data_IF_550057832773
#
_entry.id   IF_550057832773
#
_cell.length_a   1.000
_cell.length_b   1.000
_cell.length_c   1.000
_cell.angle_alpha   90.00
_cell.angle_beta   90.00
_cell.angle_gamma   90.00
#
_symmetry.space_group_name_H-M   'P 1'
#
loop_
_entity.id
_entity.type
_entity.pdbx_description
1 polymer ?
#
# COMPACT_ATOMS: atom_id res chain seq x y z
N UNK A 1 -8.66 -24.35 -3.72
CA UNK A 1 -7.26 -23.81 -3.88
C UNK A 1 -8.50 -21.95 -3.22
N UNK A 2 -8.43 -21.96 -2.29
CA UNK A 2 -9.06 -20.16 -2.09
C UNK A 2 -7.81 -19.33 -2.22
N UNK A 3 -8.40 -18.06 -2.65
CA UNK A 3 -7.89 -16.89 -2.84
C UNK A 3 -6.36 -16.25 -2.16
N UNK A 4 -7.02 -16.78 -0.87
CA UNK A 4 -5.62 -16.22 0.23
C UNK A 4 -4.59 -17.79 0.04
N UNK A 5 -5.10 -18.56 -0.05
CA UNK A 5 -3.59 -19.93 -0.05
C UNK A 5 -3.22 -19.14 -1.31
N UNK A 6 -3.73 -19.03 -2.69
CA UNK A 6 -2.77 -18.52 -3.52
C UNK A 6 -2.23 -17.36 -3.54
N UNK A 7 -2.27 -16.65 -2.94
CA UNK A 7 -1.30 -15.16 -2.32
C UNK A 7 -0.53 -15.60 -1.35
N UNK A 8 -0.51 -16.41 -0.56
CA UNK A 8 0.43 -16.69 0.09
C UNK A 8 1.02 -17.47 -0.68
N UNK A 9 1.20 -18.14 -1.58
CA UNK A 9 2.30 -18.94 -2.23
C UNK A 9 2.99 -18.07 -3.27
N UNK A 10 2.70 -17.33 -3.75
CA UNK A 10 2.92 -15.86 -4.19
C UNK A 10 4.21 -15.37 -3.84
N UNK A 11 3.64 -14.87 -2.42
CA UNK A 11 4.81 -14.47 -1.27
C UNK A 11 5.90 -14.91 -1.31
N UNK A 12 5.29 -16.52 -1.38
CA UNK A 12 6.97 -17.44 -0.60
C UNK A 12 7.95 -17.44 -2.36
N UNK A 13 7.39 -16.96 -3.01
CA UNK A 13 8.03 -16.87 -4.75
C UNK A 13 8.66 -15.04 -4.54
N UNK A 14 8.15 -14.45 -3.84
CA UNK A 14 8.40 -13.33 -4.09
C UNK A 14 9.85 -12.60 -3.82
N UNK A 15 10.87 -13.41 -3.22
CA UNK A 15 11.86 -12.43 -2.50
C UNK A 15 12.81 -12.24 -3.40
N UNK A 16 13.05 -11.97 -4.93
CA UNK A 16 13.31 -11.28 -5.76
C UNK A 16 12.78 -10.29 -6.41
N UNK A 17 11.87 -10.09 -5.79
CA UNK A 17 11.02 -9.27 -6.52
C UNK A 17 11.21 -7.92 -6.58
N UNK A 18 11.40 -6.54 -7.22
CA UNK A 18 12.47 -5.64 -7.62
C UNK A 18 10.63 -4.53 -7.87
N UNK A 19 10.25 -3.54 -6.92
CA UNK A 19 9.40 -2.56 -7.37
C UNK A 19 10.09 -1.27 -7.35
N UNK A 20 9.81 -0.32 -8.46
CA UNK A 20 10.33 1.05 -8.38
C UNK A 20 9.77 1.67 -7.24
N UNK A 21 10.57 2.78 -6.69
CA UNK A 21 9.58 3.46 -5.65
C UNK A 21 9.90 4.93 -6.88
N UNK A 22 9.57 5.13 -7.90
CA UNK A 22 9.87 6.06 -8.46
C UNK A 22 8.78 7.19 -8.94
N UNK A 23 8.81 8.16 -8.17
CA UNK A 23 7.62 9.30 -8.21
C UNK A 23 7.10 9.51 -9.73
N UNK A 24 5.97 8.85 -10.47
CA UNK A 24 5.71 9.43 -12.34
C UNK A 24 5.16 10.50 -12.70
N UNK A 25 5.28 11.37 -11.06
CA UNK A 25 5.39 12.89 -11.49
C UNK A 25 5.95 13.52 -11.92
N UNK A 26 6.70 13.86 -10.90
CA UNK A 26 8.69 14.35 -11.08
C UNK A 26 9.70 13.41 -11.60
N UNK A 27 9.59 12.16 -11.49
CA UNK A 27 10.72 11.53 -11.31
C UNK A 27 11.93 11.19 -10.64
N UNK A 28 11.57 11.69 -9.84
CA UNK A 28 12.28 11.05 -8.24
C UNK A 28 12.14 9.77 -8.15
N UNK A 29 13.68 9.05 -8.43
CA UNK A 29 13.61 7.66 -7.85
C UNK A 29 13.23 6.92 -6.90
N UNK A 30 13.61 7.70 -5.75
CA UNK A 30 13.47 6.89 -4.37
C UNK A 30 12.79 8.07 -3.26
N UNK A 31 11.77 8.63 -3.54
CA UNK A 31 11.40 9.52 -2.91
C UNK A 31 11.71 9.34 -1.90
N UNK A 32 11.62 10.05 -0.23
CA UNK A 32 11.72 9.76 1.33
C UNK A 32 10.60 9.86 1.55
N UNK A 33 9.28 10.30 1.12
CA UNK A 33 8.09 10.41 2.04
C UNK A 33 7.15 10.16 0.34
N UNK A 34 6.11 9.33 0.78
CA UNK A 34 5.26 9.25 -0.45
C UNK A 34 4.50 8.96 0.31
N UNK A 35 3.06 9.04 -0.69
CA UNK A 35 1.28 9.31 -0.60
C UNK A 35 1.01 8.13 -1.30
N UNK A 36 -0.25 7.75 -0.92
CA UNK A 36 -0.84 6.39 -1.88
C UNK A 36 -2.06 7.39 -2.06
N UNK A 37 -2.85 6.93 -3.49
CA UNK A 37 -4.27 7.80 -4.17
C UNK A 37 -4.86 7.16 -3.63
N UNK A 38 -6.19 6.74 -2.93
CA UNK A 38 -6.96 6.15 -2.49
C UNK A 38 -7.98 5.40 -3.43
N UNK A 39 -8.26 6.21 -4.23
CA UNK A 39 -9.00 5.84 -5.27
C UNK A 39 -8.84 4.99 -6.31
N UNK A 40 -7.24 4.93 -6.46
CA UNK A 40 -6.59 3.94 -7.24
C UNK A 40 -5.24 2.80 -6.82
N UNK A 41 -4.66 2.98 -6.07
CA UNK A 41 -3.40 2.45 -5.21
C UNK A 41 -2.66 2.42 -6.23
N UNK A 42 -2.23 3.87 -6.75
CA UNK A 42 -0.91 4.39 -7.35
C UNK A 42 -0.41 5.45 -6.44
N UNK A 43 1.50 5.01 -5.84
CA UNK A 43 1.96 6.34 -5.07
C UNK A 43 2.59 7.44 -5.83
N UNK A 44 2.64 8.75 -5.20
CA UNK A 44 3.67 9.20 -5.72
C UNK A 44 4.23 10.42 -4.42
N UNK A 45 5.43 11.22 -4.68
CA UNK A 45 5.91 11.52 -3.56
C UNK A 45 5.16 12.58 -2.82
N UNK A 46 4.96 12.83 -1.70
CA UNK A 46 4.92 13.86 -1.02
C UNK A 46 4.75 15.18 -1.44
N UNK A 47 5.81 16.08 -2.06
CA UNK A 47 5.75 16.90 -3.04
C UNK A 47 5.07 17.22 -3.97
N UNK A 48 5.14 16.01 -4.55
CA UNK A 48 4.13 16.41 -5.96
C UNK A 48 2.70 16.53 -5.45
N UNK A 49 2.18 15.26 -4.42
CA UNK A 49 0.90 15.33 -4.09
C UNK A 49 0.07 16.82 -3.30
N UNK A 50 1.49 17.25 -2.27
CA UNK A 50 1.18 18.69 -2.50
C UNK A 50 1.09 20.04 -3.52
N UNK A 51 1.59 19.91 -4.19
CA UNK A 51 1.55 20.85 -5.32
C UNK A 51 0.49 20.37 -6.12
N UNK A 52 0.54 19.64 -6.55
CA UNK A 52 -0.68 19.04 -7.16
C UNK A 52 -2.03 19.39 -6.75
N UNK A 53 -2.40 18.81 -5.60
CA UNK A 53 -3.37 18.80 -5.24
C UNK A 53 -4.57 19.93 -5.09
N UNK A 54 -5.83 19.79 -5.48
CA UNK A 54 -6.27 21.06 -5.67
C UNK A 54 -7.64 20.15 -4.54
N UNK A 55 -7.92 21.46 -3.59
CA UNK A 55 -9.57 21.06 -2.67
C UNK A 55 -8.95 19.43 -1.84
N UNK A 56 -8.01 19.42 -1.78
CA UNK A 56 -7.40 17.87 -1.13
C UNK A 56 -7.62 16.74 -2.38
N UNK A 57 -7.94 16.68 -3.65
CA UNK A 57 -7.80 15.58 -4.63
C UNK A 57 -6.89 16.11 -5.47
N UNK A 58 -6.52 15.28 -6.11
CA UNK A 58 -5.18 14.76 -7.07
C UNK A 58 -5.77 13.82 -8.42
N UNK A 59 -5.31 14.10 -9.43
CA UNK A 59 -5.04 13.22 -10.82
C UNK A 59 -4.51 12.55 -10.73
N UNK A 60 -4.43 11.10 -10.70
CA UNK A 60 -3.44 10.45 -10.86
C UNK A 60 -2.38 10.39 -12.27
N UNK A 61 -1.60 10.77 -11.63
CA UNK A 61 0.04 10.77 -12.93
C UNK A 61 -0.72 9.58 -13.71
N UNK A 62 -0.03 7.98 -13.27
CA UNK A 62 -0.13 6.76 -13.73
C UNK A 62 -2.09 6.68 -14.69
N UNK A 63 -2.84 6.74 -13.97
CA UNK A 63 -3.69 6.62 -14.66
C UNK A 63 -5.46 7.43 -14.61
N UNK A 64 -4.56 9.01 -14.41
CA UNK A 64 -5.41 10.10 -14.30
C UNK A 64 -7.01 9.67 -13.48
N UNK A 65 -7.08 8.61 -12.36
CA UNK A 65 -7.95 8.66 -11.55
C UNK A 65 -8.37 10.08 -10.67
N UNK A 66 -9.20 10.31 -10.31
CA UNK A 66 -9.27 11.65 -9.29
C UNK A 66 -9.45 10.84 -7.69
N UNK A 67 -8.18 11.40 -6.68
CA UNK A 67 -8.22 10.74 -5.80
C UNK A 67 -7.30 11.66 -4.52
N UNK A 68 -8.49 11.27 -3.56
CA UNK A 68 -7.68 11.71 -2.01
C UNK A 68 -6.69 11.68 -1.98
N UNK A 69 -5.97 11.47 -0.88
CA UNK A 69 -4.53 9.91 -0.59
C UNK A 69 -3.80 10.87 0.44
N UNK A 70 -3.78 9.53 1.23
CA UNK A 70 -2.80 9.70 2.92
C UNK A 70 -1.56 8.97 2.05
N UNK A 71 -0.83 9.64 3.85
CA UNK A 71 0.58 9.10 3.91
C UNK A 71 1.17 7.48 3.71
N UNK A 72 1.83 6.97 2.86
CA UNK A 72 1.82 5.97 2.88
C UNK A 72 3.41 5.53 3.65
N UNK A 73 2.84 4.53 5.19
CA UNK A 73 3.70 4.24 6.11
C UNK A 73 4.67 3.14 5.25
N UNK A 74 5.78 3.26 5.07
CA UNK A 74 7.00 2.17 4.74
C UNK A 74 7.96 1.86 5.73
N UNK A 75 8.31 0.56 5.73
CA UNK A 75 8.94 0.56 6.91
C UNK A 75 10.54 1.00 6.79
N UNK A 76 11.54 1.17 7.60
CA UNK A 76 12.99 2.04 7.10
C UNK A 76 13.56 0.52 7.41
N UNK A 77 14.25 0.07 6.43
CA UNK A 77 15.29 -1.05 6.79
C UNK A 77 16.82 -0.33 7.45
N UNK A 78 17.01 -1.60 8.69
CA UNK A 78 18.06 -1.24 9.76
C UNK A 78 19.32 -0.21 8.74
N UNK A 79 19.67 -0.67 7.51
CA UNK A 79 20.66 0.09 6.75
C UNK A 79 20.58 1.46 5.99
N UNK A 80 18.79 1.83 6.41
CA UNK A 80 18.82 3.12 6.56
C UNK A 80 18.86 3.51 4.50
N UNK A 81 19.37 2.54 3.79
CA UNK A 81 19.28 2.31 2.36
C UNK A 81 18.05 2.17 1.54
N UNK A 82 17.37 1.43 2.36
CA UNK A 82 15.83 0.05 1.44
C UNK A 82 14.91 0.12 2.53
N UNK A 83 13.89 0.03 1.95
CA UNK A 83 12.61 0.17 2.80
C UNK A 83 12.10 -1.52 2.39
N UNK A 84 11.57 -1.91 4.29
CA UNK A 84 11.45 -3.50 4.07
C UNK A 84 9.91 -2.95 3.49
N UNK A 85 9.80 -4.17 2.67
CA UNK A 85 8.58 -4.49 1.83
C UNK A 85 7.87 -5.29 2.94
N UNK A 86 8.29 -6.22 4.08
CA UNK A 86 7.89 -7.57 5.02
C UNK A 86 6.67 -7.13 5.49
N UNK A 87 5.79 -8.03 5.22
CA UNK A 87 4.18 -8.13 6.14
C UNK A 87 4.38 -7.85 7.36
N UNK A 88 4.05 -7.04 8.08
CA UNK A 88 4.35 -6.29 10.11
C UNK A 88 2.92 -7.64 10.35
N UNK A 89 2.65 -8.59 9.76
CA UNK A 89 1.75 -9.82 9.86
C UNK A 89 1.98 -11.18 10.02
N UNK A 90 2.38 -11.48 8.73
CA UNK A 90 2.95 -12.92 8.99
C UNK A 90 4.45 -12.92 8.71
N UNK A 91 5.11 -11.68 8.11
CA UNK A 91 7.00 -11.13 7.97
C UNK A 91 7.29 -11.66 6.68
N UNK A 92 6.12 -11.78 5.89
CA UNK A 92 7.33 -12.61 4.33
C UNK A 92 6.87 -11.48 3.58
N UNK A 93 7.64 -11.06 2.61
CA UNK A 93 8.54 -9.73 1.22
C UNK A 93 6.88 -10.44 0.57
N UNK A 94 5.96 -9.33 0.49
CA UNK A 94 4.95 -9.89 -0.25
C UNK A 94 4.99 -9.52 -2.17
N UNK A 95 4.34 -10.66 -2.71
CA UNK A 95 4.21 -10.02 -3.85
C UNK A 95 3.36 -9.05 -4.29
N UNK A 96 2.01 -8.93 -3.66
CA UNK A 96 1.34 -7.51 -3.65
C UNK A 96 0.70 -7.34 -2.17
N UNK A 97 0.79 -5.95 -2.35
CA UNK A 97 0.86 -5.18 -1.28
C UNK A 97 -1.00 -4.84 -1.41
N UNK A 98 -1.05 -4.98 0.23
CA UNK A 98 -2.62 -3.97 0.04
C UNK A 98 -2.12 -2.61 1.27
N UNK A 99 -3.03 -1.89 0.65
CA UNK A 99 -3.21 -0.14 1.68
C UNK A 99 -4.06 0.43 2.48
N UNK A 100 -4.29 0.26 3.29
CA UNK A 100 -5.46 0.86 4.12
C UNK A 100 -5.61 2.56 3.51
N UNK A 101 -7.08 2.53 2.92
CA UNK A 101 -7.08 3.93 2.57
C UNK A 101 -7.56 4.98 3.36
N UNK A 102 -7.78 4.20 5.28
CA UNK A 102 -8.45 5.65 6.22
C UNK A 102 -6.64 5.95 6.31
N UNK A 103 -5.24 5.45 7.01
CA UNK A 103 -4.38 5.44 7.64
C UNK A 103 -3.12 5.38 6.02
N UNK A 104 -3.02 4.61 5.41
CA UNK A 104 -2.04 4.50 4.56
C UNK A 104 -0.99 3.47 5.25
N UNK A 105 -1.18 2.88 5.95
CA UNK A 105 -0.78 1.53 6.52
C UNK A 105 -0.59 0.72 5.65
N UNK A 106 0.35 -0.27 5.91
CA UNK A 106 0.08 -1.76 4.33
C UNK A 106 0.79 -3.04 5.42
N UNK A 107 -0.18 -4.11 3.79
CA UNK A 107 0.20 -5.44 4.55
C UNK A 107 0.24 -6.39 3.68
N UNK A 108 0.73 -7.31 3.31
CA UNK A 108 0.19 -8.42 2.04
C UNK A 108 -0.95 -8.48 1.84
N UNK A 109 -1.46 -8.51 0.44
CA UNK A 109 -3.08 -8.77 0.10
C UNK A 109 -3.49 -10.00 1.06
N UNK A 110 -2.64 -11.17 0.94
CA UNK A 110 -3.04 -12.56 1.88
C UNK A 110 -3.77 -12.38 3.20
N UNK A 111 -2.94 -10.86 4.00
CA UNK A 111 -3.46 -10.45 5.20
C UNK A 111 -4.37 -9.68 5.26
N UNK A 112 -4.81 -8.94 4.27
CA UNK A 112 -5.63 -8.11 4.27
C UNK A 112 -7.13 -8.80 3.63
N UNK A 113 -7.02 -10.06 3.11
CA UNK A 113 -8.46 -10.60 2.38
C UNK A 113 -8.92 -11.31 3.84
N UNK A 114 -7.46 -11.92 4.58
CA UNK A 114 -8.05 -12.70 5.53
C UNK A 114 -8.63 -11.68 6.43
N UNK A 115 -8.07 -10.59 6.91
CA UNK A 115 -8.91 -9.86 7.93
C UNK A 115 -9.96 -9.11 7.42
N UNK A 116 -10.44 -9.11 6.46
CA UNK A 116 -11.61 -8.78 5.61
C UNK A 116 -12.92 -10.08 6.06
N UNK A 117 -12.47 -11.37 5.54
CA UNK A 117 -12.82 -12.18 5.76
C UNK A 117 -13.49 -12.58 7.62
N UNK A 118 -12.30 -12.35 8.30
CA UNK A 118 -12.76 -11.97 9.70
C UNK A 118 -13.90 -11.66 9.87
N UNK A 119 -13.58 -10.01 9.07
CA UNK A 119 -14.50 -9.02 10.08
C UNK A 119 -16.10 -8.84 9.10
N UNK A 120 -16.23 -9.86 7.88
CA UNK A 120 -17.41 -10.41 7.28
C UNK A 120 -17.69 -11.47 8.39
N UNK A 121 -17.45 -12.39 8.49
CA UNK A 121 -17.99 -13.29 9.75
C UNK A 121 -18.63 -12.74 11.14
N UNK A 122 -17.38 -11.86 11.80
CA UNK A 122 -17.75 -10.98 13.25
C UNK A 122 -18.86 -10.00 12.60
N UNK A 123 -19.48 -9.31 10.89
CA UNK A 123 -19.97 -8.49 10.95
C UNK A 123 -19.56 -7.46 11.45
N UNK A 124 -18.30 -6.92 11.64
CA UNK A 124 -17.19 -5.73 12.13
C UNK A 124 -17.29 -5.25 10.53
N UNK A 125 -16.31 -3.76 11.16
CA UNK A 125 -15.19 -3.42 9.83
C UNK A 125 -13.93 -4.17 10.00
N UNK A 126 -13.25 -3.78 8.86
CA UNK A 126 -11.96 -3.81 9.15
C UNK A 126 -11.01 -3.23 9.52
N UNK A 127 -10.11 -3.34 10.84
CA UNK A 127 -9.26 -2.48 11.34
C UNK A 127 -7.70 -2.61 11.07
N UNK A 128 -7.11 -1.23 10.60
CA UNK A 128 -5.78 -1.43 10.03
C UNK A 128 -4.62 -1.74 11.39
N UNK A 129 -4.61 -3.14 11.47
CA UNK A 129 -3.26 -3.67 12.31
C UNK A 129 -2.49 -2.64 13.10
N UNK A 130 -1.58 -1.49 12.45
CA UNK A 130 -1.02 -1.08 13.05
C UNK A 130 -1.33 0.01 13.93
N UNK A 131 -2.37 0.49 13.15
CA UNK A 131 -3.26 2.01 14.08
C UNK A 131 -4.47 2.05 14.84
N UNK A 132 -5.41 0.59 14.41
CA UNK A 132 -6.64 0.58 14.58
C UNK A 132 -7.30 1.29 13.87
N UNK A 133 -6.84 2.00 12.60
CA UNK A 133 -7.83 3.41 11.77
C UNK A 133 -9.09 2.09 10.98
N UNK A 134 -10.35 2.54 11.68
CA UNK A 134 -10.96 1.57 10.65
C UNK A 134 -10.66 2.34 8.77
N UNK A 135 -12.07 0.79 7.96
CA UNK A 135 -11.60 1.74 6.65
C UNK A 135 -11.68 0.10 5.57
N UNK A 136 -11.61 0.79 4.80
CA UNK A 136 -11.70 -0.34 4.02
C UNK A 136 -9.57 -0.50 3.51
N UNK A 137 -9.14 -1.36 2.84
CA UNK A 137 -8.20 -0.98 2.00
C UNK A 137 -8.33 -1.17 0.45
N UNK A 138 -7.11 -1.17 -0.12
CA UNK A 138 -6.91 -1.30 -1.60
C UNK A 138 -5.47 -1.88 -2.03
N UNK A 139 -6.07 -2.54 -2.89
CA UNK A 139 -4.58 -3.15 -3.87
C UNK A 139 -3.54 -2.00 -4.04
N UNK A 140 -2.32 -1.56 -3.77
CA UNK A 140 -1.08 -0.87 -3.90
C UNK A 140 -0.41 -1.09 -5.20
N UNK A 141 -0.56 -0.50 -6.57
CA UNK A 141 -0.13 -0.57 -7.41
C UNK A 141 0.98 -0.24 -7.21
N UNK A 142 2.17 -1.09 -7.50
CA UNK A 142 4.03 -1.27 -7.93
C UNK A 142 4.09 -2.13 -8.95
N UNK A 143 5.05 -1.29 -9.79
CA UNK A 143 5.61 -1.23 -11.04
C UNK A 143 7.46 -1.62 -10.98
#
# INVERSE_FOLDING_TARGET
ITRIEELRRENEQSYRLRFLRTCYACGCAEPSRRVVLTACGHAVCRECADKHSKEGSLSCPNCKAQAGFVPLFENENETKYHFSRDCEICLDTPHQRAVFTSCGHLLCMACAEQLNLSAIEQMRVVLCPSCNGGGGWRKMEEE
#
